data_IF_405191062453
#
_entry.id   IF_405191062453
#
_cell.length_a   1.000
_cell.length_b   1.000
_cell.length_c   1.000
_cell.angle_alpha   90.00
_cell.angle_beta   90.00
_cell.angle_gamma   90.00
#
_symmetry.space_group_name_H-M   'P 1'
#
loop_
_entity.id
_entity.type
_entity.pdbx_description
1 polymer ?
#
# COMPACT_ATOMS: atom_id res chain seq x y z
N UNK A 1 -8.14 8.76 -3.90
CA UNK A 1 -7.17 7.39 -3.97
C UNK A 1 -7.49 6.43 -5.45
N UNK A 2 -6.44 6.39 -6.35
CA UNK A 2 -7.33 5.48 -7.31
C UNK A 2 -6.46 4.25 -6.95
N UNK A 3 -4.96 4.52 -6.54
CA UNK A 3 -4.32 3.00 -6.53
C UNK A 3 -3.08 3.61 -5.25
N UNK A 4 -2.65 2.69 -5.04
CA UNK A 4 -1.27 2.71 -3.90
C UNK A 4 0.03 1.76 -4.15
N UNK A 5 0.87 2.23 -3.84
CA UNK A 5 1.65 0.85 -3.56
C UNK A 5 3.28 1.35 -2.92
N UNK A 6 3.77 0.04 -2.58
CA UNK A 6 5.49 0.36 -1.87
C UNK A 6 6.82 -0.28 -2.93
N UNK A 7 7.96 -0.19 -3.00
CA UNK A 7 8.72 -0.95 -3.35
C UNK A 7 10.11 -1.07 -2.22
N UNK A 8 10.58 -2.04 -2.28
CA UNK A 8 12.08 -2.40 -1.79
C UNK A 8 11.21 -1.88 0.36
N UNK A 9 10.01 -2.87 0.38
CA UNK A 9 8.92 -2.42 1.36
C UNK A 9 8.65 -3.60 2.27
N UNK A 10 9.02 -4.38 3.48
CA UNK A 10 8.88 -5.43 3.88
C UNK A 10 9.45 -6.80 3.15
N UNK A 11 8.62 -7.47 3.27
CA UNK A 11 8.81 -8.76 2.12
C UNK A 11 8.17 -8.49 0.61
N UNK A 12 8.32 -7.11 0.01
CA UNK A 12 8.41 -7.06 -1.06
C UNK A 12 9.76 -6.14 -1.79
N UNK A 13 10.61 -6.93 -2.52
CA UNK A 13 11.91 -6.03 -3.62
C UNK A 13 11.09 -5.16 -4.31
N UNK A 14 10.65 -5.97 -4.88
CA UNK A 14 9.98 -5.18 -6.37
C UNK A 14 9.11 -4.76 -6.09
N UNK A 15 8.48 -4.64 -5.17
CA UNK A 15 7.05 -3.76 -5.05
C UNK A 15 5.67 -4.29 -5.06
N UNK A 16 4.60 -3.69 -4.96
CA UNK A 16 3.31 -3.79 -5.50
C UNK A 16 2.42 -3.27 -5.56
N UNK A 17 1.33 -2.95 -6.67
CA UNK A 17 0.33 -2.01 -6.51
C UNK A 17 -1.07 -2.72 -6.18
N UNK A 18 -1.76 -1.73 -5.38
CA UNK A 18 -3.22 -2.02 -5.56
C UNK A 18 -3.38 -0.74 -5.89
N UNK A 19 -5.05 -1.15 -7.14
CA UNK A 19 -5.82 -0.35 -7.85
C UNK A 19 -7.38 -0.78 -7.70
N UNK A 20 -7.86 0.87 -6.62
CA UNK A 20 -9.11 0.53 -6.65
C UNK A 20 -10.01 0.98 -8.01
N UNK A 21 -9.23 1.03 -9.84
CA UNK A 21 -10.03 1.64 -10.76
C UNK A 21 -10.41 0.06 -11.03
N UNK A 22 -11.96 0.52 -11.33
CA UNK A 22 -12.49 -1.10 -12.50
C UNK A 22 -11.36 -0.92 -14.15
N UNK A 23 -11.12 -1.86 -14.38
CA UNK A 23 -10.54 -2.36 -15.27
C UNK A 23 -11.59 -2.40 -16.68
N UNK A 24 -11.69 -2.33 -17.94
CA UNK A 24 -12.15 -2.52 -18.72
C UNK A 24 -13.25 -4.15 -19.04
N UNK A 25 -12.79 -4.79 -18.14
CA UNK A 25 -13.80 -6.35 -18.15
C UNK A 25 -14.42 -6.72 -17.10
N UNK A 26 -14.61 -4.84 -16.01
CA UNK A 26 -15.57 -4.77 -15.38
C UNK A 26 -16.98 -4.19 -15.86
N UNK A 27 -17.89 -5.16 -16.05
CA UNK A 27 -19.29 -4.78 -16.44
C UNK A 27 -20.21 -3.38 -15.86
N UNK A 28 -21.09 -2.39 -16.46
CA UNK A 28 -21.24 -1.10 -16.71
C UNK A 28 -22.34 -1.33 -15.26
N UNK A 29 -23.17 -2.45 -15.76
CA UNK A 29 -24.41 -2.98 -14.08
C UNK A 29 -23.66 -3.23 -12.74
N UNK A 30 -22.24 -3.74 -12.82
CA UNK A 30 -21.62 -4.13 -11.66
C UNK A 30 -21.00 -2.64 -11.08
N UNK A 31 -20.05 -1.87 -11.67
CA UNK A 31 -19.72 -0.62 -11.53
C UNK A 31 -20.85 0.01 -11.30
N UNK A 32 -21.40 0.28 -11.91
CA UNK A 32 -22.99 1.05 -11.79
C UNK A 32 -22.25 2.49 -11.79
N UNK A 33 -21.42 2.49 -13.26
CA UNK A 33 -20.77 4.15 -13.93
C UNK A 33 -20.09 4.31 -12.99
N UNK A 34 -19.04 3.98 -12.19
CA UNK A 34 -18.22 3.99 -11.44
C UNK A 34 -16.70 4.21 -12.36
N UNK A 35 -15.67 4.53 -11.80
CA UNK A 35 -14.24 4.25 -11.78
C UNK A 35 -13.85 3.51 -10.96
N UNK A 36 -14.17 3.40 -9.64
CA UNK A 36 -13.43 3.01 -8.84
C UNK A 36 -14.59 1.72 -7.95
N UNK A 37 -13.80 0.83 -6.96
CA UNK A 37 -14.73 -0.25 -6.01
C UNK A 37 -14.31 0.39 -4.66
N UNK A 38 -15.96 0.57 -3.75
CA UNK A 38 -15.62 0.76 -2.46
C UNK A 38 -15.37 -0.13 -2.07
N UNK A 39 -14.80 -1.26 -2.41
CA UNK A 39 -14.58 -2.63 -1.49
C UNK A 39 -13.71 -3.48 -2.18
N UNK A 40 -12.52 -3.71 -1.80
CA UNK A 40 -11.64 -4.67 -2.27
C UNK A 40 -11.03 -5.70 -1.23
N UNK A 41 -10.75 -6.81 -1.70
CA UNK A 41 -10.34 -8.17 -0.84
C UNK A 41 -8.88 -8.53 -1.70
N UNK A 42 -8.44 -8.57 -0.74
CA UNK A 42 -6.49 -8.83 -0.69
C UNK A 42 -6.57 -10.35 -0.35
N UNK A 43 -6.27 -11.60 -1.04
CA UNK A 43 -6.44 -13.05 -0.99
C UNK A 43 -4.92 -13.59 -1.23
N UNK A 44 -4.58 -13.86 -0.47
CA UNK A 44 -3.00 -14.72 -0.29
C UNK A 44 -3.22 -16.25 0.71
N UNK A 45 -1.92 -17.05 0.26
CA UNK A 45 -1.16 -17.54 1.14
C UNK A 45 -0.80 -17.11 2.40
N UNK A 46 -0.68 -17.95 3.97
CA UNK A 46 -0.52 -17.21 4.75
C UNK A 46 1.71 -17.06 4.83
N UNK A 47 1.98 -15.85 5.20
CA UNK A 47 2.99 -14.93 5.55
C UNK A 47 2.93 -14.15 3.80
N UNK A 48 2.58 -14.34 2.79
CA UNK A 48 2.52 -14.39 1.59
C UNK A 48 2.63 -12.71 1.68
N UNK A 49 3.00 -11.65 2.55
CA UNK A 49 2.79 -10.09 2.76
C UNK A 49 1.80 -9.47 2.64
N UNK A 50 0.41 -9.98 3.09
CA UNK A 50 -1.25 -9.31 2.69
C UNK A 50 -0.93 -8.44 3.67
N UNK A 51 -0.37 -8.58 5.07
CA UNK A 51 -0.39 -7.94 5.89
C UNK A 51 0.44 -6.57 5.79
N UNK A 52 1.19 -6.58 5.22
CA UNK A 52 2.31 -5.60 5.11
C UNK A 52 1.79 -5.05 4.09
N UNK A 53 1.26 -5.02 2.87
CA UNK A 53 0.35 -4.00 2.20
C UNK A 53 -0.97 -3.40 3.25
N UNK A 54 -1.83 -3.67 4.04
CA UNK A 54 -1.91 -3.04 4.48
C UNK A 54 -1.41 -2.11 5.66
N UNK A 55 -0.03 -2.20 6.21
CA UNK A 55 0.91 -1.64 6.72
C UNK A 55 1.37 0.22 5.72
N UNK A 56 0.92 -0.16 4.81
CA UNK A 56 1.99 0.42 3.91
C UNK A 56 0.55 1.91 4.14
N UNK A 57 -0.51 1.43 3.69
CA UNK A 57 -1.42 2.51 4.00
C UNK A 57 -1.32 2.95 5.64
N UNK A 58 -1.76 2.54 6.22
CA UNK A 58 -1.05 2.53 7.85
C UNK A 58 0.11 4.31 7.82
N UNK A 59 0.95 2.85 7.58
CA UNK A 59 2.00 3.97 7.14
C UNK A 59 1.74 5.86 6.59
N UNK A 60 1.54 5.64 5.34
CA UNK A 60 0.99 6.55 4.61
C UNK A 60 0.06 7.39 5.47
N UNK A 61 -0.78 6.95 6.24
CA UNK A 61 -1.48 7.90 6.86
C UNK A 61 -1.27 8.57 7.88
N UNK A 62 -0.08 7.63 8.62
CA UNK A 62 0.84 8.27 9.88
C UNK A 62 1.84 9.06 9.34
N UNK A 63 2.37 8.99 7.88
CA UNK A 63 3.19 9.85 7.41
C UNK A 63 2.64 11.30 7.22
N UNK A 64 1.69 11.29 6.78
CA UNK A 64 0.96 12.26 6.38
C UNK A 64 0.36 13.51 7.38
N UNK A 65 -0.17 12.92 8.27
CA UNK A 65 -1.03 13.60 9.30
C UNK A 65 -0.04 14.05 10.84
N UNK A 66 0.62 12.73 11.35
CA UNK A 66 1.36 12.55 12.55
C UNK A 66 3.28 12.90 12.22
N UNK A 67 3.38 12.50 10.98
CA UNK A 67 5.09 12.49 11.38
C UNK A 67 5.74 13.33 11.95
N UNK A 68 5.45 14.34 11.91
CA UNK A 68 5.71 16.02 12.27
C UNK A 68 5.63 15.97 13.20
N UNK A 69 4.99 15.58 13.98
CA UNK A 69 5.18 15.95 15.79
C UNK A 69 6.04 14.85 16.32
N UNK A 70 6.63 13.69 15.74
CA UNK A 70 7.17 12.74 15.92
C UNK A 70 9.32 13.25 16.34
N UNK A 71 9.88 12.85 17.21
CA UNK A 71 11.00 12.85 17.51
C UNK A 71 11.87 12.54 16.21
N UNK A 72 13.25 12.95 16.04
CA UNK A 72 14.34 12.26 15.01
C UNK A 72 14.38 11.04 15.82
N UNK A 73 14.27 10.75 16.73
CA UNK A 73 14.59 9.55 17.61
C UNK A 73 13.80 8.21 17.61
N UNK A 74 12.65 8.84 17.11
CA UNK A 74 11.31 8.00 17.28
C UNK A 74 11.40 7.07 16.28
N UNK A 75 11.34 5.32 16.59
CA UNK A 75 11.11 4.51 15.53
C UNK A 75 10.00 5.09 14.40
N UNK A 76 10.35 5.23 13.41
CA UNK A 76 9.85 4.78 12.26
C UNK A 76 9.20 2.99 12.07
N UNK A 77 7.59 2.61 11.78
CA UNK A 77 7.34 1.27 11.33
C UNK A 77 6.89 1.08 10.34
N UNK A 78 8.71 1.43 9.81
CA UNK A 78 8.58 1.02 8.24
C UNK A 78 10.00 0.38 7.82
N UNK A 79 10.00 -0.89 7.17
CA UNK A 79 11.47 -1.39 7.05
C UNK A 79 11.53 -1.40 5.46
N UNK A 80 13.08 -1.65 5.23
CA UNK A 80 13.16 -1.94 3.60
C UNK A 80 13.50 -3.51 3.65
N UNK A 81 13.37 -3.72 2.48
CA UNK A 81 13.15 -5.45 2.03
C UNK A 81 14.36 -5.86 2.62
N UNK A 82 14.42 -7.09 3.79
CA UNK A 82 15.17 -7.68 4.62
C UNK A 82 16.42 -6.78 4.64
N UNK A 83 16.51 -5.55 5.64
CA UNK A 83 17.56 -4.91 5.74
C UNK A 83 18.42 -4.32 4.83
N UNK A 84 18.20 -4.01 3.63
CA UNK A 84 17.80 -3.32 2.22
C UNK A 84 18.55 -2.18 2.11
N UNK A 85 19.86 -1.34 2.03
CA UNK A 85 19.87 -0.08 2.11
C UNK A 85 19.68 1.15 1.32
N UNK A 86 18.92 0.47 -0.14
CA UNK A 86 18.40 1.22 -0.63
C UNK A 86 16.71 1.86 -0.33
N UNK A 87 16.90 3.22 -0.68
CA UNK A 87 15.43 3.34 -0.01
C UNK A 87 14.31 2.52 -0.56
N UNK A 88 12.82 2.98 0.58
CA UNK A 88 11.78 2.51 -0.13
C UNK A 88 11.04 3.40 -0.67
N UNK A 89 10.48 3.45 -1.94
CA UNK A 89 9.33 4.01 -2.59
C UNK A 89 8.44 3.65 -1.88
N UNK A 90 7.34 4.69 -2.47
CA UNK A 90 6.16 4.93 -2.13
C UNK A 90 4.79 5.52 -3.17
N UNK A 91 3.73 5.37 -3.62
CA UNK A 91 3.00 5.60 -4.74
C UNK A 91 1.28 5.40 -3.81
N UNK A 92 1.15 6.74 -4.71
CA UNK A 92 -1.00 7.35 -4.20
C UNK A 92 -1.17 7.73 -5.40
#
# INVERSE_FOLDING_TARGET
>A
MYSFGARNYFSFKDGFEVSLEFNSKVPKSISRSKKVSNILGIKGANASGKTNILKCLKFLAWFTTESFKSEPSDAMHLSAFFGNTKPSDFYI
#
